data_IF_997896139427
#
_entry.id   IF_997896139427
#
_cell.length_a   1.000
_cell.length_b   1.000
_cell.length_c   1.000
_cell.angle_alpha   90.00
_cell.angle_beta   90.00
_cell.angle_gamma   90.00
#
_symmetry.space_group_name_H-M   'P 1'
#
loop_
_entity.id
_entity.type
_entity.pdbx_description
1 polymer ?
#
# COMPACT_ATOMS: atom_id res chain seq x y z
N UNK A 1 -19.58 93.75 31.12
CA UNK A 1 -19.23 92.33 29.58
C UNK A 1 -17.16 92.16 30.34
N UNK A 2 -17.17 91.33 30.84
CA UNK A 2 -16.16 90.45 31.07
C UNK A 2 -15.51 89.44 29.58
N UNK A 3 -14.86 89.76 28.85
CA UNK A 3 -14.16 89.18 27.74
C UNK A 3 -13.70 87.93 28.51
N UNK A 4 -13.96 86.24 28.24
CA UNK A 4 -13.49 85.29 28.22
C UNK A 4 -12.21 84.93 27.24
N UNK A 5 -10.86 85.17 27.71
CA UNK A 5 -10.06 85.13 26.67
C UNK A 5 -9.58 83.52 27.20
N UNK A 6 -9.43 82.57 26.09
CA UNK A 6 -9.24 81.34 26.19
C UNK A 6 -7.59 81.15 25.49
N UNK A 7 -6.67 80.41 26.54
CA UNK A 7 -5.06 80.16 26.26
C UNK A 7 -5.00 79.43 24.79
N UNK A 8 -4.38 79.64 24.09
CA UNK A 8 -3.96 78.87 22.54
C UNK A 8 -3.18 77.96 23.10
N UNK A 9 -2.85 76.80 22.86
CA UNK A 9 -2.26 75.61 22.93
C UNK A 9 -0.85 75.79 22.24
N UNK A 10 -0.17 76.14 22.19
CA UNK A 10 1.16 75.98 21.93
C UNK A 10 1.33 74.35 21.23
N UNK A 11 1.32 74.59 19.51
CA UNK A 11 1.27 73.21 18.53
C UNK A 11 2.73 72.96 18.76
N UNK A 12 2.81 71.94 19.57
CA UNK A 12 4.17 70.69 19.67
C UNK A 12 4.29 70.82 18.31
N UNK A 13 5.34 70.85 17.40
CA UNK A 13 6.13 70.50 16.34
C UNK A 13 6.16 69.04 15.96
N UNK A 14 4.89 67.91 15.57
CA UNK A 14 5.41 67.24 15.70
C UNK A 14 6.47 66.56 14.53
N UNK A 15 7.33 66.16 15.15
CA UNK A 15 8.78 65.80 14.43
C UNK A 15 8.10 64.26 13.40
N UNK A 16 7.91 64.17 12.14
CA UNK A 16 7.61 63.20 11.42
C UNK A 16 8.39 61.35 12.02
N UNK A 17 8.12 60.91 12.57
CA UNK A 17 8.59 59.39 13.43
C UNK A 17 7.43 58.68 12.70
N UNK A 18 6.43 58.96 13.16
CA UNK A 18 5.03 58.00 13.02
C UNK A 18 5.28 57.43 11.50
N UNK A 19 5.65 57.75 10.31
CA UNK A 19 5.61 56.53 9.22
C UNK A 19 6.53 56.21 9.55
N UNK A 20 7.53 55.90 9.94
CA UNK A 20 8.69 54.79 10.47
C UNK A 20 8.54 54.20 10.97
N UNK A 21 7.50 54.13 12.18
CA UNK A 21 7.46 53.31 12.99
C UNK A 21 6.07 52.38 12.15
N UNK A 22 5.41 52.80 11.28
CA UNK A 22 4.00 52.35 10.90
C UNK A 22 4.68 51.56 9.69
N UNK A 23 6.44 51.84 9.16
CA UNK A 23 7.04 50.78 7.71
C UNK A 23 7.69 49.69 8.30
N UNK A 24 8.06 49.79 9.53
CA UNK A 24 8.87 48.31 10.41
C UNK A 24 7.60 47.97 10.90
N UNK A 25 6.44 48.01 11.26
CA UNK A 25 5.64 47.22 11.73
C UNK A 25 4.70 46.46 10.36
N UNK A 26 4.21 47.33 9.21
CA UNK A 26 4.27 46.69 8.26
C UNK A 26 5.34 45.62 7.56
N UNK A 27 6.55 45.77 7.85
CA UNK A 27 7.96 45.04 7.41
C UNK A 27 7.74 43.69 8.17
N UNK A 28 7.54 44.16 9.75
CA UNK A 28 7.53 42.49 10.86
C UNK A 28 6.58 42.25 10.02
N UNK A 29 4.84 42.79 10.04
CA UNK A 29 3.57 41.87 9.58
C UNK A 29 4.18 41.04 8.36
N UNK A 30 5.10 41.72 7.77
CA UNK A 30 5.20 41.34 5.87
C UNK A 30 5.88 39.79 6.14
N UNK A 31 6.79 40.39 6.95
CA UNK A 31 7.79 39.00 7.50
C UNK A 31 7.37 37.72 8.01
N UNK A 32 6.46 38.14 9.55
CA UNK A 32 5.25 36.91 9.74
C UNK A 32 4.52 36.12 8.20
N UNK A 33 4.04 37.02 8.28
CA UNK A 33 3.02 36.09 7.02
C UNK A 33 3.45 35.70 5.97
N UNK A 34 4.82 35.91 5.70
CA UNK A 34 5.89 35.06 4.48
C UNK A 34 6.10 33.62 5.40
N UNK A 35 6.27 34.09 7.09
CA UNK A 35 7.42 32.83 7.37
C UNK A 35 5.41 31.80 7.73
N UNK A 36 4.53 32.50 7.89
CA UNK A 36 3.32 31.32 7.50
C UNK A 36 3.17 30.96 6.93
N UNK A 37 3.09 31.75 4.95
CA UNK A 37 2.96 30.63 4.19
C UNK A 37 4.00 29.80 3.92
N UNK A 38 5.29 29.73 4.36
CA UNK A 38 5.94 29.01 3.80
C UNK A 38 5.75 27.59 4.73
N UNK A 39 5.60 27.59 6.00
CA UNK A 39 5.43 26.31 7.09
C UNK A 39 3.81 26.50 6.71
N UNK A 40 3.17 26.65 5.88
CA UNK A 40 1.58 26.27 5.36
C UNK A 40 1.61 25.16 4.25
N UNK A 41 2.71 25.58 3.17
CA UNK A 41 3.31 25.00 2.37
C UNK A 41 3.83 23.53 2.57
N UNK A 42 4.95 23.81 3.10
CA UNK A 42 5.37 22.37 3.88
C UNK A 42 4.69 21.57 4.99
N UNK A 43 3.56 21.67 5.66
CA UNK A 43 2.70 20.97 6.00
C UNK A 43 1.84 20.51 5.10
N UNK A 44 0.91 21.07 4.15
CA UNK A 44 0.34 20.22 2.83
C UNK A 44 1.13 19.86 2.53
N UNK A 45 2.47 19.48 1.87
CA UNK A 45 3.42 18.90 1.57
C UNK A 45 3.26 17.44 1.89
N UNK A 46 3.76 17.64 3.43
CA UNK A 46 3.66 16.42 4.50
C UNK A 46 2.65 15.97 4.63
N UNK A 47 1.62 16.69 4.76
CA UNK A 47 -0.18 15.90 4.70
C UNK A 47 -0.61 15.18 3.47
N UNK A 48 -0.32 15.54 2.04
CA UNK A 48 -0.58 14.93 1.05
C UNK A 48 0.71 13.95 0.96
N UNK A 49 2.12 13.53 1.33
CA UNK A 49 2.56 12.12 1.57
C UNK A 49 2.29 11.35 2.48
N UNK A 50 1.29 11.78 3.45
CA UNK A 50 0.65 10.78 4.54
C UNK A 50 0.04 10.20 4.25
N UNK A 51 -1.19 10.95 3.47
CA UNK A 51 -1.83 10.63 2.73
C UNK A 51 -2.20 9.63 1.39
N UNK A 52 -0.60 10.07 0.86
CA UNK A 52 -0.43 8.87 -0.28
C UNK A 52 0.21 7.94 0.30
N UNK A 53 0.91 7.70 0.94
CA UNK A 53 1.38 6.70 2.11
C UNK A 53 0.23 5.65 2.74
N UNK A 54 -0.47 6.42 3.48
CA UNK A 54 -1.54 5.88 3.65
C UNK A 54 -2.61 4.92 3.07
N UNK A 55 -3.02 5.23 1.78
CA UNK A 55 -3.81 4.95 0.81
C UNK A 55 -2.87 3.53 -0.33
N UNK A 56 -1.47 3.82 0.10
CA UNK A 56 -0.63 2.82 -0.24
C UNK A 56 -0.73 1.83 0.37
N UNK A 57 -0.55 1.77 1.54
CA UNK A 57 -0.54 1.10 2.91
C UNK A 57 -1.76 0.01 2.53
N UNK A 58 -3.17 0.59 2.83
CA UNK A 58 -4.09 0.38 2.95
C UNK A 58 -4.23 -0.98 1.36
N UNK A 59 -3.75 0.05 0.25
CA UNK A 59 -4.19 -0.72 -0.84
C UNK A 59 -3.19 -2.55 -0.53
N UNK A 60 -1.90 -2.08 -0.25
CA UNK A 60 -0.74 -3.48 0.33
C UNK A 60 -1.55 -4.26 0.97
N UNK A 61 -2.42 -3.71 2.33
CA UNK A 61 -3.04 -4.52 2.62
C UNK A 61 -4.00 -5.45 2.09
N UNK A 62 -5.16 -4.65 1.23
CA UNK A 62 -6.11 -5.53 0.99
C UNK A 62 -5.68 -6.23 -0.18
N UNK A 63 -3.97 -6.11 -1.21
CA UNK A 63 -3.59 -6.87 -1.54
C UNK A 63 -3.16 -8.37 -0.72
N UNK A 64 -2.81 -8.53 -0.01
CA UNK A 64 -2.71 -9.43 1.20
C UNK A 64 -3.90 -10.38 1.55
N UNK A 65 -4.49 -9.54 1.79
CA UNK A 65 -5.99 -10.40 1.97
C UNK A 65 -6.55 -11.18 0.88
N UNK A 66 -6.30 -10.11 0.21
CA UNK A 66 -6.86 -10.68 -1.63
C UNK A 66 -5.79 -12.00 -1.94
N UNK A 67 -4.83 -11.96 -1.80
CA UNK A 67 -4.03 -13.37 -1.81
C UNK A 67 -4.34 -14.57 -0.61
N UNK A 68 -4.41 -13.98 0.49
CA UNK A 68 -5.30 -15.27 1.40
C UNK A 68 -6.77 -15.83 0.75
N UNK A 69 -7.68 -14.92 0.00
CA UNK A 69 -8.96 -15.53 -0.26
C UNK A 69 -9.16 -16.22 -2.05
N UNK A 70 -7.66 -15.88 -2.52
CA UNK A 70 -6.84 -16.60 -3.69
C UNK A 70 -6.78 -18.01 -2.99
N UNK A 71 -6.15 -18.28 -2.03
CA UNK A 71 -5.27 -19.63 -1.10
C UNK A 71 -6.29 -19.76 -0.80
N UNK A 72 -7.80 -19.64 -0.50
CA UNK A 72 -9.01 -20.10 0.37
C UNK A 72 -9.74 -20.08 -0.55
N UNK A 73 -9.57 -20.29 -1.84
CA UNK A 73 -10.59 -20.35 -3.42
C UNK A 73 -11.62 -19.47 -3.08
N UNK A 74 -11.26 -18.79 -2.62
CA UNK A 74 -12.56 -17.40 -2.29
C UNK A 74 -12.76 -15.79 -3.38
N UNK A 75 -14.00 -15.81 -3.96
CA UNK A 75 -14.40 -14.89 -4.45
C UNK A 75 -15.41 -13.42 -4.38
N UNK A 76 -15.20 -12.54 -5.24
CA UNK A 76 -16.30 -11.63 -4.69
C UNK A 76 -17.43 -11.65 -5.82
N UNK A 77 -18.19 -11.97 -5.04
CA UNK A 77 -19.70 -12.14 -5.61
C UNK A 77 -20.52 -10.63 -5.98
N UNK A 78 -20.36 -10.31 -6.93
CA UNK A 78 -21.22 -8.53 -7.22
C UNK A 78 -22.54 -8.65 -6.52
N UNK A 79 -23.42 -9.81 -6.67
CA UNK A 79 -24.54 -9.57 -6.56
C UNK A 79 -24.96 -9.67 -4.61
N UNK A 80 -24.62 -10.42 -3.87
CA UNK A 80 -25.06 -10.21 -2.31
C UNK A 80 -23.44 -9.63 -1.85
N UNK A 81 -22.65 -8.59 -2.44
CA UNK A 81 -21.40 -7.89 -2.23
C UNK A 81 -20.57 -8.94 -0.61
N UNK A 82 -20.45 -10.22 -1.25
CA UNK A 82 -20.03 -11.03 -0.14
C UNK A 82 -18.91 -11.63 -1.04
N UNK A 83 -17.75 -12.20 -0.10
CA UNK A 83 -16.55 -13.08 -0.30
C UNK A 83 -17.63 -15.08 -0.60
N UNK A 84 -17.53 -15.64 -1.29
CA UNK A 84 -18.12 -16.49 -1.77
C UNK A 84 -16.95 -17.98 -1.92
N UNK A 85 -17.71 -19.03 -1.79
CA UNK A 85 -16.69 -20.09 -2.61
C UNK A 85 -16.22 -20.03 -3.80
N UNK A 86 -15.27 -20.62 -4.79
CA UNK A 86 -15.04 -19.91 -6.48
C UNK A 86 -16.40 -21.28 -6.91
N UNK A 87 -16.89 -22.37 -6.02
CA UNK A 87 -17.29 -23.44 -6.74
C UNK A 87 -18.83 -22.56 -6.52
N UNK A 88 -19.22 -21.71 -5.98
CA UNK A 88 -20.51 -21.45 -5.43
C UNK A 88 -20.98 -20.33 -6.65
N UNK A 89 -19.58 -19.84 -7.24
CA UNK A 89 -20.06 -18.78 -8.53
C UNK A 89 -20.51 -19.72 -9.82
N UNK A 90 -21.26 -19.33 -10.79
CA UNK A 90 -21.34 -19.99 -12.20
C UNK A 90 -20.20 -19.13 -13.02
N UNK A 91 -19.85 -18.30 -12.80
CA UNK A 91 -18.17 -17.57 -13.76
C UNK A 91 -17.39 -17.15 -12.46
N UNK A 92 -16.39 -17.76 -12.31
CA UNK A 92 -15.72 -17.39 -10.88
C UNK A 92 -14.26 -16.65 -11.99
N UNK A 93 -13.78 -16.05 -11.11
CA UNK A 93 -12.14 -15.28 -11.75
C UNK A 93 -11.19 -16.29 -11.14
N UNK A 94 -11.27 -17.07 -9.62
CA UNK A 94 -10.47 -18.07 -9.35
C UNK A 94 -9.65 -18.95 -10.11
N UNK A 95 -8.25 -19.23 -10.07
CA UNK A 95 -7.28 -19.53 -10.54
C UNK A 95 -7.56 -20.52 -10.81
N UNK A 96 -7.74 -21.38 -12.55
CA UNK A 96 -7.64 -22.60 -12.75
C UNK A 96 -6.65 -23.00 -13.36
N UNK A 97 -5.60 -24.06 -13.48
CA UNK A 97 -5.12 -24.25 -14.55
C UNK A 97 -5.54 -25.07 -15.87
N UNK A 98 -4.77 -24.93 -17.24
CA UNK A 98 -5.48 -25.53 -18.76
C UNK A 98 -5.86 -26.73 -18.14
N UNK A 99 -5.25 -27.89 -17.30
CA UNK A 99 -6.01 -29.11 -17.38
C UNK A 99 -7.08 -29.07 -16.32
N UNK A 100 -7.68 -28.14 -15.65
CA UNK A 100 -8.56 -28.34 -14.93
C UNK A 100 -8.69 -28.02 -13.17
N UNK A 101 -7.05 -28.20 -12.83
CA UNK A 101 -6.64 -27.87 -11.42
C UNK A 101 -7.02 -26.46 -10.83
N UNK A 102 -7.25 -26.95 -9.65
CA UNK A 102 -7.42 -25.59 -8.33
C UNK A 102 -5.77 -25.29 -7.85
N UNK A 103 -5.84 -23.85 -7.92
CA UNK A 103 -4.67 -23.64 -6.54
C UNK A 103 -5.66 -23.36 -5.51
N UNK A 104 -4.98 -23.79 -4.24
CA UNK A 104 -3.94 -24.82 -4.05
C UNK A 104 -4.41 -26.16 -4.41
N UNK A 105 -3.23 -26.68 -4.84
CA UNK A 105 -3.93 -28.38 -5.66
C UNK A 105 -3.41 -29.31 -4.80
N UNK A 106 -4.13 -29.13 -3.38
CA UNK A 106 -4.01 -30.24 -2.31
C UNK A 106 -3.88 -31.82 -2.94
N UNK A 107 -4.14 -32.84 -3.84
CA UNK A 107 -4.13 -33.64 -4.82
C UNK A 107 -2.92 -34.14 -5.41
N UNK A 108 -2.51 -33.03 -6.19
CA UNK A 108 -1.30 -33.39 -6.73
C UNK A 108 -0.14 -32.66 -6.68
N UNK A 109 0.44 -32.19 -5.31
CA UNK A 109 1.44 -32.02 -4.95
C UNK A 109 1.66 -30.26 -4.97
N UNK A 110 0.54 -29.53 -4.75
CA UNK A 110 0.76 -27.98 -4.44
C UNK A 110 0.44 -27.02 -5.35
N UNK A 111 2.01 -27.81 -6.32
CA UNK A 111 2.84 -26.23 -6.57
C UNK A 111 3.84 -26.82 -7.93
N UNK A 112 4.00 -27.85 -8.51
CA UNK A 112 4.93 -28.44 -8.77
C UNK A 112 4.12 -28.50 -10.39
N UNK A 113 2.80 -29.47 -10.22
CA UNK A 113 1.65 -29.18 -10.88
C UNK A 113 1.30 -28.13 -11.58
N UNK A 114 1.01 -27.24 -10.97
CA UNK A 114 0.47 -25.80 -11.19
C UNK A 114 0.93 -25.12 -11.79
N UNK A 115 2.08 -24.75 -11.51
CA UNK A 115 3.14 -23.60 -12.00
C UNK A 115 4.13 -24.45 -13.39
N UNK A 116 4.06 -25.63 -13.31
CA UNK A 116 4.57 -26.25 -14.65
C UNK A 116 5.84 -26.09 -14.42
N UNK A 117 6.48 -25.20 -14.13
CA UNK A 117 8.34 -24.94 -14.33
C UNK A 117 9.15 -25.45 -13.23
N UNK A 118 8.89 -26.17 -12.34
CA UNK A 118 9.57 -27.26 -12.03
C UNK A 118 10.26 -26.26 -10.64
N UNK A 119 10.98 -26.30 -10.11
CA UNK A 119 11.56 -26.01 -8.79
C UNK A 119 12.51 -24.27 -9.12
N UNK A 120 11.94 -23.70 -8.18
CA UNK A 120 12.60 -21.97 -8.18
C UNK A 120 12.07 -21.15 -9.56
N UNK A 121 10.93 -21.24 -9.43
CA UNK A 121 9.65 -20.53 -10.74
C UNK A 121 8.76 -19.42 -9.82
N UNK A 122 8.35 -18.99 -10.35
CA UNK A 122 7.13 -17.50 -10.31
C UNK A 122 6.47 -17.86 -11.92
N UNK A 123 5.08 -18.10 -11.42
CA UNK A 123 3.97 -17.75 -12.60
C UNK A 123 2.88 -16.97 -12.30
N UNK A 124 2.27 -15.84 -12.27
CA UNK A 124 1.11 -14.99 -12.02
C UNK A 124 0.92 -14.78 -10.96
N UNK A 125 1.77 -14.81 -9.88
CA UNK A 125 1.86 -14.44 -8.75
C UNK A 125 2.02 -15.45 -7.72
N UNK A 126 2.12 -16.96 -8.13
CA UNK A 126 2.31 -17.96 -7.39
C UNK A 126 3.93 -18.65 -7.79
N UNK A 127 4.55 -18.68 -6.26
CA UNK A 127 5.82 -19.21 -6.60
C UNK A 127 6.22 -20.41 -5.87
N UNK A 128 7.27 -20.65 -6.40
CA UNK A 128 8.11 -22.04 -5.19
C UNK A 128 9.39 -21.90 -5.64
N UNK A 129 10.26 -22.22 -4.45
CA UNK A 129 11.36 -22.63 -4.20
C UNK A 129 11.64 -23.92 -3.30
N UNK A 130 12.64 -24.62 -3.92
CA UNK A 130 13.08 -25.98 -3.21
C UNK A 130 13.98 -25.87 -2.29
N UNK A 131 15.28 -24.54 -2.40
CA UNK A 131 15.96 -24.81 -1.57
C UNK A 131 15.69 -25.12 0.06
N UNK A 132 16.27 -25.42 0.65
CA UNK A 132 16.20 -25.47 2.03
C UNK A 132 16.11 -24.38 2.64
N UNK A 133 16.84 -23.10 2.37
CA UNK A 133 17.61 -22.05 2.43
C UNK A 133 16.12 -20.99 2.08
N UNK A 134 15.31 -21.61 1.04
CA UNK A 134 13.74 -20.47 1.02
C UNK A 134 13.25 -20.31 2.58
N UNK A 135 12.77 -21.39 3.47
CA UNK A 135 11.81 -21.27 4.68
C UNK A 135 12.73 -20.66 5.53
N UNK A 136 14.74 -19.99 5.56
CA UNK A 136 15.65 -19.86 6.50
C UNK A 136 15.37 -17.95 6.23
N UNK A 137 14.74 -17.70 7.35
CA UNK A 137 14.64 -15.61 7.17
C UNK A 137 15.87 -15.76 6.72
N UNK A 138 16.88 -15.96 7.08
CA UNK A 138 18.22 -15.48 6.07
C UNK A 138 17.94 -14.01 4.74
N UNK A 139 17.81 -13.09 5.35
CA UNK A 139 17.71 -11.88 4.27
C UNK A 139 18.56 -12.13 3.17
N UNK A 140 19.43 -12.65 2.71
CA UNK A 140 20.20 -13.34 1.52
C UNK A 140 19.85 -14.28 0.47
N UNK A 141 18.50 -15.21 1.06
CA UNK A 141 17.88 -16.26 0.71
C UNK A 141 17.32 -16.14 -0.85
N UNK A 142 17.77 -16.85 -1.96
CA UNK A 142 16.58 -16.00 -3.21
C UNK A 142 15.38 -15.76 -2.90
N UNK A 143 14.82 -17.05 -2.31
CA UNK A 143 13.45 -16.95 -1.54
C UNK A 143 13.26 -16.05 -0.87
N UNK A 144 13.60 -15.47 0.04
CA UNK A 144 13.36 -14.55 1.39
C UNK A 144 12.92 -12.81 0.56
N UNK A 145 13.71 -12.39 -0.56
CA UNK A 145 13.82 -11.72 -1.27
C UNK A 145 13.21 -11.99 -2.66
N UNK A 146 13.07 -13.05 -3.56
CA UNK A 146 12.69 -13.05 -4.92
C UNK A 146 12.57 -11.93 -5.61
N UNK A 147 10.74 -11.55 -5.15
CA UNK A 147 10.40 -10.35 -5.79
C UNK A 147 10.88 -8.96 -6.02
N UNK A 148 12.12 -8.92 -5.46
CA UNK A 148 13.06 -7.96 -5.77
C UNK A 148 13.91 -8.19 -7.35
N UNK A 149 13.96 -9.86 -7.61
CA UNK A 149 14.98 -9.66 -8.98
C UNK A 149 14.53 -9.75 -10.14
N UNK A 150 15.24 -9.22 -10.98
CA UNK A 150 14.20 -8.81 -12.45
C UNK A 150 13.70 -10.17 -12.83
N UNK A 151 14.22 -11.50 -12.49
CA UNK A 151 13.18 -12.40 -13.19
C UNK A 151 11.65 -12.99 -12.91
N UNK A 152 11.55 -12.50 -11.11
CA UNK A 152 10.38 -12.45 -10.90
C UNK A 152 9.35 -11.08 -10.36
N UNK A 153 10.19 -10.29 -10.76
CA UNK A 153 9.23 -8.89 -10.31
C UNK A 153 7.96 -8.52 -11.12
N UNK A 154 8.22 -9.35 -12.41
CA UNK A 154 7.11 -9.36 -13.33
C UNK A 154 5.95 -10.27 -13.09
N UNK A 155 6.37 -10.95 -12.28
CA UNK A 155 5.70 -12.60 -12.34
C UNK A 155 4.57 -12.34 -10.88
N UNK A 156 3.81 -11.40 -10.97
CA UNK A 156 2.58 -10.95 -9.75
C UNK A 156 1.53 -11.43 -9.82
N UNK A 157 0.29 -11.20 -8.90
CA UNK A 157 -0.74 -11.23 -9.32
C UNK A 157 -1.08 -10.05 -8.96
N UNK A 158 -2.09 -9.24 -9.79
CA UNK A 158 -2.48 -8.31 -9.60
C UNK A 158 -3.54 -7.92 -8.68
N UNK A 159 -4.18 -7.13 -7.71
CA UNK A 159 -5.15 -6.90 -7.01
C UNK A 159 -6.62 -7.70 -7.24
N UNK A 160 -7.59 -8.06 -7.51
CA UNK A 160 -8.91 -8.32 -7.63
C UNK A 160 -8.10 -9.85 -8.94
N UNK A 161 -7.31 -10.07 -9.24
CA UNK A 161 -6.96 -11.09 -10.54
C UNK A 161 -7.83 -12.14 -10.40
N UNK A 162 -7.94 -12.93 -9.15
CA UNK A 162 -8.28 -13.62 -9.18
C UNK A 162 -9.71 -13.80 -8.05
N UNK A 163 -10.03 -13.42 -7.81
CA UNK A 163 -10.87 -13.19 -6.91
C UNK A 163 -11.92 -12.00 -7.09
N UNK A 164 -11.74 -11.52 -7.97
CA UNK A 164 -12.77 -10.26 -8.64
C UNK A 164 -13.02 -9.26 -7.80
N UNK A 165 -12.55 -8.78 -6.85
CA UNK A 165 -12.49 -8.02 -5.82
C UNK A 165 -12.44 -6.23 -5.88
N UNK A 166 -13.24 -5.50 -5.38
CA UNK A 166 -13.84 -4.89 -5.72
C UNK A 166 -12.58 -3.28 -5.14
N UNK A 167 -12.67 -2.25 -6.11
CA UNK A 167 -11.45 -1.42 -5.94
C UNK A 167 -12.06 -0.22 -5.11
N UNK A 168 -13.24 -0.62 -4.20
CA UNK A 168 -13.17 0.60 -3.04
C UNK A 168 -12.96 1.55 -2.73
N UNK A 169 -12.83 2.57 -3.98
CA UNK A 169 -12.46 4.47 -4.39
C UNK A 169 -11.00 4.61 -3.90
N UNK A 170 -10.29 3.31 -3.87
CA UNK A 170 -8.45 3.68 -3.11
C UNK A 170 -8.10 3.27 -4.55
N UNK A 171 -7.27 4.34 -5.05
CA UNK A 171 -6.83 4.61 -6.18
C UNK A 171 -5.45 4.03 -6.30
N UNK A 172 -4.66 3.79 -5.29
CA UNK A 172 -3.57 2.85 -4.67
C UNK A 172 -3.44 1.17 -5.37
N UNK A 173 -4.88 0.87 -5.76
CA UNK A 173 -5.12 -0.27 -5.05
C UNK A 173 -4.55 -1.27 -7.29
N UNK A 174 -4.89 -0.05 -8.44
CA UNK A 174 -4.78 0.04 -9.00
C UNK A 174 -2.77 -0.51 -9.36
N UNK A 175 -2.28 -0.36 -8.43
CA UNK A 175 -1.03 -0.55 -8.12
C UNK A 175 -0.38 -1.86 -7.42
N UNK A 176 -1.71 -2.10 -6.65
CA UNK A 176 -1.44 -3.36 -6.27
C UNK A 176 -1.49 -4.63 -6.61
N UNK A 177 -0.13 -5.36 -5.90
CA UNK A 177 0.00 -6.74 -6.28
C UNK A 177 1.00 -7.80 -5.08
N UNK A 178 0.64 -8.85 -5.63
CA UNK A 178 0.88 -9.98 -4.59
C UNK A 178 2.10 -11.42 -5.20
N UNK A 179 2.63 -11.49 -4.25
CA UNK A 179 2.88 -13.06 -4.46
C UNK A 179 2.96 -14.60 -3.66
N UNK A 180 2.37 -15.23 -3.61
CA UNK A 180 2.34 -16.00 -2.90
C UNK A 180 3.60 -17.30 -3.28
N UNK A 181 4.15 -17.31 -2.34
CA UNK A 181 5.67 -18.30 -2.23
C UNK A 181 4.74 -19.19 -1.11
N UNK A 182 4.77 -20.82 -2.02
CA UNK A 182 4.56 -22.19 -1.13
C UNK A 182 5.33 -22.41 -0.67
N UNK A 183 5.61 -22.78 0.32
CA UNK A 183 6.83 -23.58 1.36
C UNK A 183 6.18 -24.87 1.88
N UNK A 184 6.78 -26.09 1.14
CA UNK A 184 6.21 -27.62 1.62
C UNK A 184 7.01 -27.61 3.28
N UNK A 185 6.15 -28.24 3.61
CA UNK A 185 6.57 -28.93 5.20
C UNK A 185 6.58 -30.56 5.25
N UNK A 186 7.52 -30.81 5.61
CA UNK A 186 8.38 -32.08 5.74
C UNK A 186 7.28 -32.97 6.42
N UNK A 187 6.39 -32.68 7.66
CA UNK A 187 5.69 -33.30 8.28
C UNK A 187 3.82 -32.68 8.94
N UNK A 188 3.68 -31.60 8.23
CA UNK A 188 2.25 -31.21 7.61
C UNK A 188 1.47 -31.47 6.19
N UNK A 189 0.46 -31.98 6.38
CA UNK A 189 -0.69 -32.38 5.09
C UNK A 189 -0.71 -31.03 4.38
N UNK A 190 -0.90 -29.92 4.54
CA UNK A 190 -1.04 -28.25 4.34
C UNK A 190 0.30 -27.74 4.29
N UNK A 191 0.72 -27.11 2.99
CA UNK A 191 2.30 -26.37 3.16
C UNK A 191 1.78 -24.64 3.51
N UNK A 192 3.09 -24.24 4.13
CA UNK A 192 3.23 -22.56 4.57
C UNK A 192 3.15 -22.05 3.30
N UNK A 193 2.14 -20.95 3.10
CA UNK A 193 2.66 -19.64 2.63
C UNK A 193 3.26 -18.72 3.02
N UNK A 194 3.91 -17.94 2.19
CA UNK A 194 4.29 -16.72 2.58
C UNK A 194 4.03 -16.42 1.19
N UNK A 195 3.45 -14.88 1.96
CA UNK A 195 2.67 -13.59 0.69
C UNK A 195 3.56 -12.43 1.49
N UNK A 196 3.66 -11.80 0.18
CA UNK A 196 4.23 -10.52 -0.02
C UNK A 196 3.27 -9.73 -0.98
N UNK A 197 3.19 -8.79 0.04
CA UNK A 197 2.16 -7.63 -1.46
C UNK A 197 2.61 -6.33 -1.41
N UNK A 198 2.80 -5.47 -2.69
CA UNK A 198 3.67 -4.35 -2.89
C UNK A 198 2.53 -3.24 -3.67
N UNK A 199 1.97 -2.70 -2.85
CA UNK A 199 1.52 -1.27 -3.46
C UNK A 199 2.44 0.38 -3.75
N UNK A 200 1.95 1.13 -4.09
CA UNK A 200 2.64 1.95 -4.92
C UNK A 200 1.61 3.31 -4.36
N UNK A 201 2.00 4.44 -3.99
CA UNK A 201 1.05 5.71 -3.98
C UNK A 201 0.66 6.28 -5.30
N UNK A 202 -0.34 7.27 -5.70
CA UNK A 202 -0.60 7.57 -6.23
C UNK A 202 0.24 8.74 -7.56
N UNK A 203 1.23 9.36 -6.97
CA UNK A 203 2.16 10.20 -7.47
C UNK A 203 3.05 9.21 -8.12
N UNK A 204 3.05 8.89 -9.59
CA UNK A 204 4.04 9.09 -10.42
C UNK A 204 5.32 9.11 -9.84
N UNK A 205 6.26 7.78 -9.93
CA UNK A 205 7.54 7.75 -9.36
C UNK A 205 8.37 8.98 -10.50
N UNK A 206 8.22 9.91 -9.81
CA UNK A 206 9.35 10.78 -10.23
C UNK A 206 10.93 10.23 -10.36
N UNK A 207 11.77 10.54 -10.39
CA UNK A 207 13.12 10.15 -10.80
C UNK A 207 13.57 9.89 -9.51
N UNK A 208 13.16 10.66 -7.99
CA UNK A 208 13.55 10.24 -7.17
C UNK A 208 12.66 8.85 -5.92
N UNK A 209 12.47 8.21 -6.22
CA UNK A 209 11.21 7.53 -6.02
C UNK A 209 9.95 7.27 -5.34
N UNK A 210 8.47 6.75 -6.24
CA UNK A 210 7.33 6.85 -5.44
C UNK A 210 7.19 6.11 -4.07
N UNK A 211 6.07 6.57 -3.34
CA UNK A 211 5.61 5.90 -2.27
C UNK A 211 5.59 4.36 -2.26
N UNK A 212 6.02 4.00 -1.69
CA UNK A 212 5.92 2.07 -1.90
C UNK A 212 5.74 1.84 -0.59
N UNK A 213 4.75 0.58 -0.49
CA UNK A 213 4.56 0.52 0.29
C UNK A 213 4.74 -1.53 0.49
N UNK A 214 5.83 -2.21 1.19
CA UNK A 214 5.34 -3.55 1.00
C UNK A 214 5.38 -4.07 2.39
N UNK A 215 4.07 -5.41 2.41
CA UNK A 215 3.83 -5.74 3.60
C UNK A 215 4.36 -7.66 3.17
N UNK A 216 4.44 -8.29 4.63
CA UNK A 216 4.92 -9.54 3.95
C UNK A 216 4.68 -10.28 5.15
N UNK A 217 3.87 -11.64 4.84
CA UNK A 217 3.16 -12.57 6.03
C UNK A 217 3.42 -13.70 5.48
N UNK A 218 3.40 -14.42 6.79
CA UNK A 218 3.21 -15.90 6.46
C UNK A 218 1.86 -16.67 6.93
N UNK A 219 0.98 -17.20 6.08
CA UNK A 219 -0.13 -17.61 5.92
C UNK A 219 -0.34 -18.95 6.24
N UNK A 220 -0.61 -19.94 7.63
CA UNK A 220 -0.94 -21.21 8.06
C UNK A 220 -2.72 -21.96 7.58
N UNK A 221 -3.14 -22.09 6.07
CA UNK A 221 -4.45 -22.77 6.11
C UNK A 221 -4.73 -23.68 7.56
N UNK A 222 -4.04 -24.62 8.24
CA UNK A 222 -4.42 -25.27 9.06
C UNK A 222 -4.27 -25.00 10.28
N UNK A 223 -3.44 -24.05 10.70
CA UNK A 223 -3.90 -22.93 12.04
C UNK A 223 -5.64 -22.81 12.32
N UNK A 224 -6.47 -22.33 11.28
CA UNK A 224 -7.30 -21.59 11.52
C UNK A 224 -7.88 -23.08 11.70
N UNK A 225 -7.99 -24.08 11.27
CA UNK A 225 -9.18 -26.01 11.11
C UNK A 225 -8.85 -26.30 12.81
N UNK A 226 -8.10 -25.74 13.65
CA UNK A 226 -7.95 -26.03 14.89
C UNK A 226 -8.95 -25.14 15.88
N UNK A 227 -9.18 -24.42 15.46
CA UNK A 227 -10.22 -23.10 16.08
C UNK A 227 -11.39 -23.36 16.41
N UNK A 228 -12.06 -24.36 15.61
CA UNK A 228 -13.47 -24.54 15.43
C UNK A 228 -13.60 -25.90 15.41
#
# INVERSE_FOLDING_TARGET
>A
MKHFQVPGRRSAQQRGFSLFIVLIMLLLSALLAVGGARTAQLLESMAGNQRDYQRAFEAAEAALLDAERDIRQQAFDATTQTYVACSALVSSPCRKAADGRVFPDRDTGWVTAYVGKGANSCDRGICYFAGTDSVVAASGSEAYRFWTRSAYVDQYAAYGAFTGAPTAGNPALASARYWIEVIDRARSDEPLYRITALSTGARTASTGGGTRVLLQMSFDPAAVRKVN
#
